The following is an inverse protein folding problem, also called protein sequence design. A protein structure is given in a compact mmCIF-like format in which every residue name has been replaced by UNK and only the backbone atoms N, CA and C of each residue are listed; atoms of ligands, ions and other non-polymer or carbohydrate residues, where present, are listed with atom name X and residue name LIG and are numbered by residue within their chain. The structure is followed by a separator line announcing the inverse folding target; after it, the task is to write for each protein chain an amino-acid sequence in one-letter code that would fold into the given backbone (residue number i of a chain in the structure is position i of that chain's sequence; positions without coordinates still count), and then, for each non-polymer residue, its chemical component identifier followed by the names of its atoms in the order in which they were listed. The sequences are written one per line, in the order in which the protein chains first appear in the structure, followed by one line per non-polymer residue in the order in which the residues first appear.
data_IF_706442545616
#
_entry.id   IF_706442545616
#
_cell.length_a   1.000
_cell.length_b   1.000
_cell.length_c   1.000
_cell.angle_alpha   90.00
_cell.angle_beta   90.00
_cell.angle_gamma   90.00
#
_symmetry.space_group_name_H-M   'P 1'
#
loop_
_entity.id
_entity.type
_entity.pdbx_description
1 polymer ?
#
# COMPACT_ATOMS: atom_id res chain seq x y z
N UNK A 1 -34.11 2.51 20.03
CA UNK A 1 -32.70 3.02 20.49
C UNK A 1 -31.52 2.65 19.34
N UNK A 2 -31.65 1.53 18.83
CA UNK A 2 -30.95 1.47 17.92
C UNK A 2 -30.89 2.60 16.74
N UNK A 3 -31.79 2.90 15.66
CA UNK A 3 -32.00 3.64 14.98
C UNK A 3 -31.82 5.65 15.09
N UNK A 4 -31.42 5.88 16.30
CA UNK A 4 -30.92 6.98 17.19
C UNK A 4 -29.52 6.90 17.07
N UNK A 5 -28.71 5.77 16.87
CA UNK A 5 -27.33 5.65 17.01
C UNK A 5 -26.65 5.68 15.91
N UNK A 6 -27.38 5.09 14.86
CA UNK A 6 -27.06 5.41 13.31
C UNK A 6 -26.70 6.60 12.76
N UNK A 7 -27.89 7.66 13.31
CA UNK A 7 -28.28 8.97 12.68
C UNK A 7 -26.99 9.88 13.72
N UNK A 8 -25.88 9.47 14.43
CA UNK A 8 -25.18 9.94 14.96
C UNK A 8 -23.56 9.62 14.85
N UNK A 9 -23.54 9.05 13.74
CA UNK A 9 -22.33 8.37 13.06
C UNK A 9 -22.42 7.52 11.98
N UNK A 10 -22.74 7.61 10.61
CA UNK A 10 -23.40 7.46 9.67
C UNK A 10 -22.18 6.32 9.46
N UNK A 11 -22.05 5.12 8.53
CA UNK A 11 -21.46 4.55 7.97
C UNK A 11 -21.25 4.31 6.52
N UNK A 12 -20.33 3.46 5.86
CA UNK A 12 -20.90 3.07 4.66
C UNK A 12 -21.09 2.08 4.53
N UNK A 13 -22.17 1.49 3.59
CA UNK A 13 -22.26 0.34 3.49
C UNK A 13 -22.56 0.06 1.59
N UNK A 14 -22.49 1.18 1.09
CA UNK A 14 -22.37 1.04 -0.36
C UNK A 14 -21.06 1.84 -1.34
N UNK A 15 -20.52 0.92 -2.23
CA UNK A 15 -20.19 1.98 -3.17
C UNK A 15 -20.76 3.44 -3.67
N UNK A 16 -21.82 3.68 -4.02
CA UNK A 16 -22.26 4.81 -4.16
C UNK A 16 -22.45 5.52 -3.20
N UNK A 17 -22.48 5.14 -2.10
CA UNK A 17 -21.96 6.39 -0.88
C UNK A 17 -20.67 6.78 -0.38
N UNK A 18 -19.93 5.51 -0.60
CA UNK A 18 -18.54 6.19 -0.91
C UNK A 18 -17.76 7.57 -1.83
N UNK A 19 -18.65 7.19 -3.21
CA UNK A 19 -18.27 8.01 -4.27
C UNK A 19 -19.38 9.43 -4.16
N UNK A 20 -20.29 9.53 -3.39
CA UNK A 20 -21.39 10.95 -3.22
C UNK A 20 -20.77 11.74 -2.18
N UNK A 21 -19.78 10.73 -0.72
CA UNK A 21 -19.77 11.40 0.22
C UNK A 21 -18.35 12.08 0.38
N UNK A 22 -17.39 11.01 -0.35
CA UNK A 22 -15.94 11.38 -0.44
C UNK A 22 -15.66 11.79 -1.64
N UNK A 23 -16.13 12.10 -2.37
CA UNK A 23 -15.96 12.32 -3.95
C UNK A 23 -14.70 11.82 -4.50
N UNK A 24 -14.61 10.37 -4.14
CA UNK A 24 -13.33 9.89 -4.53
C UNK A 24 -13.86 7.92 -5.14
N UNK A 25 -13.18 7.81 -6.55
CA UNK A 25 -13.59 6.52 -7.09
C UNK A 25 -13.02 5.38 -5.86
N UNK A 26 -14.36 4.27 -6.05
CA UNK A 26 -13.98 3.18 -5.70
C UNK A 26 -13.52 2.41 -6.94
N UNK A 27 -12.14 1.79 -6.23
CA UNK A 27 -11.12 1.01 -7.51
C UNK A 27 -11.50 0.04 -7.12
N UNK A 28 -12.19 -0.60 -5.66
CA UNK A 28 -11.66 -1.93 -5.15
C UNK A 28 -12.77 -2.29 -4.49
N UNK A 29 -13.85 -4.00 -4.84
CA UNK A 29 -14.99 -3.88 -3.97
C UNK A 29 -14.57 -5.55 -3.72
N UNK A 30 -14.32 -5.73 -2.71
CA UNK A 30 -14.17 -7.23 -1.67
C UNK A 30 -15.61 -7.06 -1.17
N UNK A 31 -16.18 -8.32 -1.23
CA UNK A 31 -17.56 -9.24 -0.71
C UNK A 31 -17.15 -9.43 1.28
N UNK A 32 -18.19 -9.47 1.78
CA UNK A 32 -18.02 -10.21 3.02
C UNK A 32 -18.16 -12.00 2.18
N UNK A 33 -17.41 -12.54 2.55
CA UNK A 33 -17.05 -14.07 2.71
C UNK A 33 -18.19 -14.28 3.35
N UNK A 34 -18.98 -15.92 3.23
CA UNK A 34 -19.87 -16.69 3.94
C UNK A 34 -18.73 -17.28 4.92
N UNK A 35 -19.47 -17.58 5.80
CA UNK A 35 -18.55 -18.44 7.02
C UNK A 35 -18.09 -19.83 6.46
N UNK A 36 -18.79 -20.57 5.41
CA UNK A 36 -18.73 -21.89 4.97
C UNK A 36 -17.45 -22.08 3.95
N UNK A 37 -16.92 -21.06 3.32
CA UNK A 37 -16.01 -20.73 2.51
C UNK A 37 -14.72 -20.46 3.05
N UNK A 38 -14.56 -19.72 4.59
CA UNK A 38 -13.31 -19.73 5.45
C UNK A 38 -13.26 -21.08 6.41
N UNK A 39 -14.33 -21.86 6.42
CA UNK A 39 -14.17 -23.06 7.43
C UNK A 39 -13.15 -23.78 6.99
N UNK A 40 -12.33 -24.14 7.81
CA UNK A 40 -11.15 -25.20 7.62
C UNK A 40 -9.83 -24.65 7.12
N UNK A 41 -9.91 -23.19 6.84
CA UNK A 41 -8.64 -22.88 5.75
C UNK A 41 -8.00 -22.00 7.19
N UNK A 42 -6.68 -22.32 6.25
CA UNK A 42 -5.67 -21.37 7.07
C UNK A 42 -5.86 -19.83 7.02
N UNK A 43 -6.08 -18.97 8.31
CA UNK A 43 -6.75 -17.91 8.22
C UNK A 43 -5.16 -16.92 8.57
N UNK A 44 -4.45 -17.35 9.13
CA UNK A 44 -2.55 -16.49 9.27
C UNK A 44 -2.20 -16.30 7.61
N UNK A 45 -2.23 -16.68 6.75
CA UNK A 45 -2.18 -16.09 5.55
C UNK A 45 -2.87 -15.93 4.52
N UNK A 46 -2.12 -15.12 3.86
CA UNK A 46 -2.77 -14.91 2.24
C UNK A 46 -3.11 -15.66 1.38
N UNK A 47 -4.21 -16.26 0.74
CA UNK A 47 -4.28 -17.03 -0.19
C UNK A 47 -5.26 -16.84 -1.45
N UNK A 48 -4.82 -16.97 -3.06
CA UNK A 48 -6.17 -16.26 -4.33
C UNK A 48 -6.45 -17.55 -4.28
N UNK A 49 -7.05 -18.36 -3.87
CA UNK A 49 -7.98 -19.78 -3.79
C UNK A 49 -9.11 -19.23 -3.11
N UNK A 50 -9.71 -18.40 -2.42
CA UNK A 50 -11.55 -17.87 -2.25
C UNK A 50 -11.80 -16.97 -2.82
N UNK A 51 -13.12 -16.87 -2.86
CA UNK A 51 -13.81 -16.34 -4.20
C UNK A 51 -13.75 -14.70 -4.19
N UNK A 52 -12.89 -14.16 -3.15
CA UNK A 52 -12.58 -12.88 -3.18
C UNK A 52 -11.03 -12.48 -3.48
N UNK A 53 -10.65 -13.35 -4.47
CA UNK A 53 -9.49 -13.56 -4.85
C UNK A 53 -9.43 -12.85 -6.12
N UNK A 54 -10.55 -13.07 -7.22
CA UNK A 54 -11.13 -11.97 -8.63
C UNK A 54 -11.32 -10.85 -8.37
N UNK A 55 -11.58 -10.31 -6.63
CA UNK A 55 -11.80 -9.20 -6.59
C UNK A 55 -10.08 -8.50 -6.41
N UNK A 56 -9.25 -9.33 -6.02
CA UNK A 56 -8.05 -8.83 -5.62
C UNK A 56 -7.20 -8.58 -7.17
N UNK A 57 -7.32 -9.37 -8.02
CA UNK A 57 -6.76 -9.44 -9.19
C UNK A 57 -7.61 -8.12 -10.32
N UNK A 58 -8.76 -7.66 -10.01
CA UNK A 58 -9.18 -6.67 -10.90
C UNK A 58 -8.98 -5.21 -9.82
N UNK A 59 -8.73 -5.46 -8.61
CA UNK A 59 -7.92 -4.72 -8.37
C UNK A 59 -6.31 -4.31 -8.78
N UNK A 60 -5.51 -5.46 -8.39
CA UNK A 60 -4.38 -5.49 -9.00
C UNK A 60 -4.34 -5.08 -10.60
N UNK A 61 -5.36 -5.29 -11.42
CA UNK A 61 -5.45 -4.34 -13.33
C UNK A 61 -5.91 -3.27 -13.11
N UNK A 62 -6.31 -2.34 -11.63
CA UNK A 62 -6.51 -0.90 -11.85
C UNK A 62 -5.29 -0.25 -10.84
N UNK A 63 -3.90 -0.88 -10.27
CA UNK A 63 -2.77 -0.59 -9.82
C UNK A 63 -1.56 -0.71 -11.21
N UNK A 64 -1.84 -1.59 -12.06
CA UNK A 64 -1.35 -1.57 -13.07
C UNK A 64 -1.16 -0.74 -14.49
N UNK A 65 -2.47 -0.20 -14.40
CA UNK A 65 -3.47 0.78 -15.16
C UNK A 65 -2.41 1.93 -14.52
N UNK A 66 -2.71 2.64 -13.38
CA UNK A 66 -1.50 3.29 -12.84
C UNK A 66 -0.32 3.64 -13.23
N UNK A 67 -0.05 2.37 -13.09
CA UNK A 67 1.59 1.81 -12.94
C UNK A 67 2.32 2.58 -15.05
N UNK A 68 1.62 1.91 -15.40
CA UNK A 68 1.33 2.42 -17.12
C UNK A 68 1.15 3.60 -17.09
N UNK A 69 0.68 4.45 -16.62
CA UNK A 69 0.25 5.65 -17.19
C UNK A 69 1.40 6.70 -16.99
N UNK A 70 1.62 6.18 -15.50
CA UNK A 70 3.12 6.87 -14.93
C UNK A 70 4.03 6.56 -15.71
N UNK A 71 4.35 5.30 -16.21
CA UNK A 71 5.44 4.84 -16.78
C UNK A 71 5.43 5.74 -18.68
N UNK A 72 4.67 5.81 -19.02
CA UNK A 72 4.18 6.68 -20.06
C UNK A 72 4.38 8.19 -19.96
N UNK A 73 4.96 8.53 -19.06
CA UNK A 73 4.97 10.15 -18.85
C UNK A 73 3.32 10.43 -18.86
N UNK A 74 2.32 10.19 -18.57
CA UNK A 74 1.26 11.22 -19.28
C UNK A 74 0.92 11.92 -17.59
N UNK A 75 1.34 11.81 -16.68
CA UNK A 75 1.60 12.87 -15.53
C UNK A 75 2.10 14.24 -15.91
N UNK A 76 3.27 13.83 -16.20
CA UNK A 76 4.29 15.13 -16.06
C UNK A 76 4.80 15.42 -17.52
N UNK A 77 4.53 15.91 -18.27
CA UNK A 77 4.76 16.42 -19.42
C UNK A 77 6.56 16.85 -19.62
N UNK A 78 7.52 16.65 -20.04
CA UNK A 78 9.29 16.89 -20.05
C UNK A 78 9.68 16.22 -19.01
N UNK A 79 9.22 14.86 -18.15
CA UNK A 79 10.38 14.50 -17.17
C UNK A 79 10.49 13.11 -17.62
N UNK A 80 11.96 12.52 -18.04
CA UNK A 80 12.12 11.37 -18.46
C UNK A 80 10.97 9.97 -17.73
N UNK A 81 11.53 9.21 -18.53
CA UNK A 81 10.49 7.96 -17.65
C UNK A 81 11.31 7.54 -16.59
N UNK A 82 10.88 7.55 -15.42
CA UNK A 82 10.78 6.72 -14.07
C UNK A 82 10.82 5.38 -14.22
N UNK A 83 11.73 4.89 -13.50
CA UNK A 83 11.53 3.20 -13.00
C UNK A 83 10.11 3.10 -13.12
N UNK A 84 9.99 1.35 -14.08
CA UNK A 84 8.94 0.85 -13.99
C UNK A 84 8.18 0.11 -12.37
N UNK A 85 8.58 1.27 -11.64
CA UNK A 85 7.84 0.60 -10.20
C UNK A 85 7.08 1.78 -9.48
N UNK A 86 6.17 1.76 -9.01
CA UNK A 86 5.19 2.51 -8.27
C UNK A 86 5.23 2.35 -6.39
N UNK A 87 5.42 2.94 -6.35
CA UNK A 87 5.08 3.11 -4.42
C UNK A 87 3.96 3.15 -3.49
N UNK A 88 3.23 2.07 -3.44
CA UNK A 88 1.53 2.50 -3.24
C UNK A 88 1.50 2.72 -1.33
N UNK A 89 1.09 3.74 -0.87
CA UNK A 89 0.67 3.40 0.14
C UNK A 89 -0.91 3.53 0.50
N UNK A 90 -1.47 2.26 1.52
CA UNK A 90 -2.55 1.25 2.10
C UNK A 90 -2.49 2.04 3.55
N UNK A 91 -3.63 3.04 3.35
CA UNK A 91 -4.41 3.65 4.69
C UNK A 91 -5.56 3.24 4.75
N UNK A 92 -5.60 3.17 5.94
CA UNK A 92 -6.94 3.27 6.86
C UNK A 92 -7.52 4.26 7.72
N UNK A 93 -8.97 4.52 8.65
CA UNK A 93 -9.13 5.40 9.35
C UNK A 93 -8.52 4.95 10.90
N UNK A 94 -9.23 3.41 11.15
CA UNK A 94 -9.24 3.02 12.13
C UNK A 94 -9.22 1.03 12.20
N UNK A 95 -8.49 0.77 12.90
CA UNK A 95 -8.10 -0.41 12.80
C UNK A 95 -8.99 -1.51 12.53
N UNK A 96 -9.10 -2.69 11.74
CA UNK A 96 -9.61 -3.60 11.73
C UNK A 96 -10.54 -3.48 10.34
N UNK A 97 -9.86 -2.32 9.55
CA UNK A 97 -10.85 -2.17 8.39
C UNK A 97 -9.91 -2.62 7.50
N UNK A 98 -9.38 -3.80 7.50
CA UNK A 98 -9.07 -4.97 6.22
C UNK A 98 -7.69 -4.10 5.47
N UNK A 99 -7.04 -2.95 6.05
CA UNK A 99 -5.63 -2.82 4.99
C UNK A 99 -4.28 -3.80 5.10
N UNK A 100 -4.34 -4.33 6.01
CA UNK A 100 -3.18 -5.30 5.73
C UNK A 100 -3.33 -6.59 5.03
N UNK A 101 -4.33 -6.70 5.29
CA UNK A 101 -5.09 -7.79 4.20
C UNK A 101 -5.07 -7.44 2.27
N UNK A 102 -5.70 -6.22 2.44
CA UNK A 102 -5.61 -5.55 1.05
C UNK A 102 -4.31 -5.32 0.56
N UNK A 103 -3.58 -4.92 1.39
CA UNK A 103 -1.91 -4.90 0.86
C UNK A 103 -1.13 -6.43 0.61
N UNK A 104 -1.42 -7.12 1.46
CA UNK A 104 -0.52 -8.61 1.39
C UNK A 104 -1.47 -9.39 0.05
N UNK A 105 -2.59 -9.05 0.09
CA UNK A 105 -3.43 -9.64 -1.05
C UNK A 105 -3.71 -9.61 -2.59
N UNK A 106 -3.21 -7.60 -2.33
CA UNK A 106 -3.02 -6.87 -3.95
C UNK A 106 -1.78 -7.33 -4.18
N UNK A 107 -0.47 -7.51 -3.38
CA UNK A 107 0.76 -7.77 -3.68
C UNK A 107 1.16 -9.23 -3.78
N UNK A 108 0.48 -10.25 -3.65
CA UNK A 108 0.10 -11.51 -4.25
C UNK A 108 -0.20 -11.52 -5.24
N UNK A 109 -0.98 -10.45 -5.40
CA UNK A 109 -2.08 -10.97 -7.23
C UNK A 109 -1.08 -10.20 -8.06
N UNK A 110 -0.61 -8.57 -7.73
CA UNK A 110 0.37 -8.79 -8.48
C UNK A 110 1.57 -9.11 -8.82
N UNK A 111 2.23 -10.32 -8.20
CA UNK A 111 2.90 -10.81 -8.04
C UNK A 111 2.79 -12.19 -9.00
N UNK A 112 1.50 -12.43 -8.69
CA UNK A 112 0.88 -13.68 -9.89
C UNK A 112 0.88 -13.04 -11.29
N UNK A 113 0.71 -12.04 -11.77
CA UNK A 113 0.83 -11.38 -13.02
C UNK A 113 2.20 -11.19 -13.55
N UNK A 114 3.36 -11.08 -12.46
CA UNK A 114 4.87 -10.98 -13.04
C UNK A 114 5.09 -9.99 -12.64
N UNK A 115 4.48 -9.16 -11.77
CA UNK A 115 4.81 -7.48 -11.79
C UNK A 115 5.56 -8.19 -10.37
N UNK A 116 6.88 -7.70 -10.40
CA UNK A 116 7.95 -7.28 -9.08
C UNK A 116 7.51 -6.54 -7.78
N UNK A 117 7.14 -7.45 -6.97
CA UNK A 117 6.27 -6.08 -5.90
C UNK A 117 6.85 -6.86 -4.28
N UNK A 118 6.75 -5.65 -3.97
CA UNK A 118 7.45 -5.58 -2.47
C UNK A 118 6.58 -5.29 -1.34
N UNK A 119 5.99 -6.07 -0.01
CA UNK A 119 5.40 -5.24 1.26
C UNK A 119 5.93 -5.30 2.36
N UNK A 120 5.87 -3.58 2.27
CA UNK A 120 6.63 -3.13 3.28
C UNK A 120 4.89 -3.27 4.54
N UNK A 121 5.96 -3.96 5.49
CA UNK A 121 5.12 -3.54 6.82
C UNK A 121 5.73 -2.31 7.71
N UNK A 122 4.71 -0.98 7.52
CA UNK A 122 4.89 -0.11 8.25
C UNK A 122 3.82 0.23 9.54
N UNK A 123 3.00 -0.72 10.23
CA UNK A 123 2.11 -1.13 11.13
C UNK A 123 3.63 -1.37 12.25
N UNK A 124 3.66 -0.96 12.84
CA UNK A 124 5.00 -1.16 14.13
C UNK A 124 3.61 -1.35 15.05
N UNK A 125 2.73 -1.19 15.40
CA UNK A 125 2.10 -1.49 16.68
C UNK A 125 1.40 -2.48 16.76
N UNK A 126 1.12 -3.43 15.60
CA UNK A 126 0.22 -4.30 15.63
C UNK A 126 0.65 -5.11 13.85
N UNK A 127 1.89 -5.36 13.92
CA UNK A 127 2.21 -6.26 12.34
C UNK A 127 2.00 -7.51 12.19
N UNK A 128 1.12 -7.64 10.95
CA UNK A 128 0.59 -8.46 10.57
C UNK A 128 1.53 -9.44 9.48
N UNK A 129 2.13 -8.38 8.40
CA UNK A 129 2.51 -8.86 7.58
C UNK A 129 3.51 -10.06 7.42
N UNK A 130 4.14 -10.26 7.91
CA UNK A 130 5.30 -11.36 7.98
C UNK A 130 4.04 -12.72 8.35
N UNK A 131 3.06 -12.56 9.30
CA UNK A 131 2.27 -13.96 9.14
C UNK A 131 1.28 -14.09 8.27
N UNK A 132 0.79 -12.61 7.33
CA UNK A 132 0.42 -13.04 6.11
C UNK A 132 0.54 -13.51 5.08
N UNK A 133 2.22 -13.22 5.13
CA UNK A 133 3.30 -13.55 3.81
C UNK A 133 4.14 -15.01 4.43
N UNK A 134 3.66 -15.20 5.31
CA UNK A 134 4.75 -16.81 5.90
C UNK A 134 6.17 -16.36 6.07
N UNK A 135 6.68 -15.16 6.25
CA UNK A 135 7.92 -14.75 6.53
C UNK A 135 8.46 -14.72 7.92
N UNK A 136 9.89 -15.00 8.55
CA UNK A 136 9.81 -14.45 9.98
C UNK A 136 10.17 -13.04 10.21
N UNK A 137 9.28 -12.78 10.97
CA UNK A 137 8.68 -11.67 11.80
C UNK A 137 9.62 -11.03 12.82
N UNK A 138 10.46 -11.89 13.39
CA UNK A 138 11.38 -11.32 14.55
C UNK A 138 12.33 -10.29 14.75
N UNK A 139 13.12 -10.30 13.19
CA UNK A 139 13.76 -9.23 12.84
C UNK A 139 12.88 -8.31 11.90
N UNK A 140 12.79 -7.10 11.57
CA UNK A 140 12.52 -6.57 10.84
C UNK A 140 12.61 -4.72 10.67
N UNK A 141 12.28 -4.20 9.81
CA UNK A 141 12.18 -2.44 10.28
C UNK A 141 12.66 -2.16 11.34
N UNK A 142 11.70 -2.53 12.43
CA UNK A 142 12.46 -1.85 13.74
C UNK A 142 13.60 -2.59 14.53
N UNK A 143 14.28 -3.85 14.10
CA UNK A 143 15.30 -4.10 14.58
C UNK A 143 16.48 -3.31 14.00
N UNK A 144 16.38 -2.54 13.26
CA UNK A 144 17.42 -2.28 12.24
C UNK A 144 17.74 -0.25 12.35
N UNK A 145 16.87 -0.08 13.33
CA UNK A 145 16.56 1.12 13.96
C UNK A 145 17.46 1.04 15.03
N UNK A 146 17.91 0.26 15.53
CA UNK A 146 18.94 0.10 16.75
C UNK A 146 20.34 0.00 16.69
N UNK A 147 20.78 1.42 17.01
CA UNK A 147 22.21 1.64 16.39
C UNK A 147 22.73 0.84 17.54
N UNK A 148 23.32 -0.50 17.12
CA UNK A 148 23.88 -1.40 18.10
C UNK A 148 24.54 -2.23 16.93
N UNK A 149 26.36 -2.65 17.64
CA UNK A 149 27.18 -3.52 16.34
C UNK A 149 26.36 -4.64 15.88
N UNK A 150 25.16 -5.31 15.98
CA UNK A 150 24.39 -5.95 15.75
C UNK A 150 23.54 -5.86 14.53
N UNK A 151 23.29 -4.56 14.07
CA UNK A 151 22.50 -3.93 12.99
C UNK A 151 22.64 -5.38 11.73
N UNK A 152 21.26 -5.20 11.21
CA UNK A 152 21.18 -6.31 9.76
C UNK A 152 20.94 -5.87 9.46
N UNK A 153 21.52 -6.43 8.08
CA UNK A 153 21.61 -5.78 6.55
C UNK A 153 19.83 -5.87 6.35
N UNK A 154 20.06 -4.91 5.36
CA UNK A 154 18.67 -5.00 4.32
C UNK A 154 18.09 -6.20 3.93
N UNK A 155 19.37 -6.70 4.13
CA UNK A 155 18.97 -8.33 3.61
C UNK A 155 18.57 -9.38 4.34
N UNK A 156 18.46 -9.07 5.54
CA UNK A 156 18.49 -10.08 6.79
C UNK A 156 16.97 -9.46 7.17
N UNK A 157 16.90 -8.32 6.79
CA UNK A 157 15.02 -8.04 7.10
C UNK A 157 14.24 -7.63 5.89
N UNK A 158 14.54 -7.81 4.40
CA UNK A 158 13.65 -8.22 3.20
C UNK A 158 13.87 -9.71 3.07
N UNK A 159 12.47 -10.29 2.47
CA UNK A 159 12.42 -12.05 2.84
C UNK A 159 11.27 -12.28 1.35
N UNK A 160 12.74 -12.71 1.00
CA UNK A 160 11.49 -13.35 -0.58
C UNK A 160 9.98 -14.20 0.36
N UNK A 161 8.87 -14.37 -0.27
CA UNK A 161 8.05 -15.66 0.02
C UNK A 161 8.31 -16.88 -0.64
N UNK A 162 6.90 -17.40 -0.51
CA UNK A 162 6.93 -19.17 -1.26
C UNK A 162 6.24 -18.22 -2.51
N UNK A 163 5.96 -17.01 -2.82
CA UNK A 163 5.31 -16.66 -3.94
C UNK A 163 6.85 -15.99 -4.84
N UNK A 164 6.99 -16.46 -6.04
CA UNK A 164 7.81 -15.40 -6.91
C UNK A 164 7.37 -13.99 -7.21
N UNK A 165 7.97 -13.45 -7.22
CA UNK A 165 8.25 -11.54 -7.76
C UNK A 165 7.70 -11.29 -6.37
N UNK A 166 7.61 -11.82 -5.01
CA UNK A 166 6.86 -11.62 -4.04
C UNK A 166 7.83 -11.01 -2.79
N UNK A 167 8.08 -10.37 -2.37
CA UNK A 167 8.93 -9.94 -1.31
C UNK A 167 7.92 -9.62 0.18
N UNK A 168 8.52 -9.44 0.97
CA UNK A 168 8.05 -8.97 1.82
C UNK A 168 8.96 -8.24 3.17
N UNK A 169 8.88 -7.35 3.50
CA UNK A 169 9.79 -6.41 4.83
C UNK A 169 8.80 -6.04 5.84
N UNK A 170 9.00 -6.84 7.17
CA UNK A 170 8.31 -6.84 7.86
C UNK A 170 8.81 -5.96 8.46
N UNK A 171 7.43 -5.27 9.90
CA UNK A 171 7.63 -4.35 10.71
C UNK A 171 8.92 -4.83 11.91
N UNK A 172 9.03 -6.11 12.20
CA UNK A 172 10.11 -6.92 13.54
C UNK A 172 8.85 -6.49 14.58
N UNK A 173 9.65 -6.42 15.63
CA UNK A 173 8.48 -6.42 17.05
C UNK A 173 7.93 -5.26 17.21
N UNK A 174 6.92 -5.30 17.99
CA UNK A 174 5.92 -4.36 18.24
C UNK A 174 6.29 -3.08 18.98
N UNK A 175 6.37 -2.18 18.49
CA UNK A 175 6.84 -1.15 19.39
C UNK A 175 6.02 0.48 19.61
N UNK A 176 6.52 1.28 20.39
CA UNK A 176 5.72 2.42 20.13
C UNK A 176 6.40 3.78 19.95
N UNK A 177 7.97 2.96 20.45
CA UNK A 177 9.07 4.05 19.38
C UNK A 177 9.08 3.78 17.94
N UNK A 178 9.14 4.62 17.44
CA UNK A 178 9.03 4.62 16.16
C UNK A 178 10.09 5.56 15.57
N UNK A 179 10.76 5.90 15.77
CA UNK A 179 12.08 7.06 15.45
C UNK A 179 13.16 5.97 14.86
N UNK A 180 13.36 6.73 13.37
CA UNK A 180 13.74 6.16 12.55
C UNK A 180 13.64 5.09 11.80
N UNK A 181 12.25 4.80 12.10
CA UNK A 181 11.39 3.27 11.27
C UNK A 181 10.96 4.07 9.69
N UNK A 182 10.65 5.60 9.79
CA UNK A 182 10.96 5.92 8.24
C UNK A 182 11.85 5.99 7.54
N UNK A 183 13.26 6.15 7.58
CA UNK A 183 14.28 6.42 7.50
C UNK A 183 14.71 5.34 6.67
N UNK A 184 15.18 3.84 7.62
CA UNK A 184 14.88 2.56 7.24
C UNK A 184 14.06 1.62 6.32
N UNK A 185 12.65 2.18 6.34
CA UNK A 185 11.94 2.03 5.14
C UNK A 185 12.04 2.76 4.02
N UNK A 186 12.60 3.90 4.08
CA UNK A 186 13.16 4.58 2.55
C UNK A 186 14.21 4.31 2.16
N UNK A 187 15.01 3.31 3.24
CA UNK A 187 16.35 2.74 2.32
C UNK A 187 15.45 1.57 1.45
N UNK A 188 14.98 0.95 2.40
CA UNK A 188 14.20 0.25 1.71
C UNK A 188 13.34 0.25 0.19
N UNK A 189 12.47 1.09 0.43
CA UNK A 189 12.21 1.82 -0.89
C UNK A 189 13.06 2.38 -2.10
N UNK A 190 13.82 3.07 -1.65
CA UNK A 190 14.79 3.07 -2.71
C UNK A 190 15.65 2.22 -3.11
N UNK A 191 15.95 1.04 -2.53
CA UNK A 191 16.75 -0.14 -3.30
C UNK A 191 15.59 -0.66 -4.12
N UNK A 192 13.95 -0.92 -3.37
CA UNK A 192 13.22 -1.25 -4.61
C UNK A 192 13.10 -1.19 -5.83
N UNK A 193 13.26 0.99 -5.92
CA UNK A 193 13.03 1.84 -7.29
C UNK A 193 14.18 1.54 -7.74
N UNK A 194 15.53 1.15 -7.43
CA UNK A 194 16.24 0.76 -7.98
C UNK A 194 16.42 -0.51 -8.91
N UNK A 195 15.82 -1.23 -8.05
CA UNK A 195 15.28 -2.46 -9.14
C UNK A 195 14.00 -3.12 -9.65
N UNK A 196 13.43 -1.90 -9.89
CA UNK A 196 12.26 -1.98 -10.37
C UNK A 196 11.19 -2.80 -9.70
N UNK A 197 11.30 -2.86 -8.39
CA UNK A 197 10.04 -3.67 -7.28
C UNK A 197 9.40 -2.66 -7.38
N UNK A 198 7.59 -3.16 -7.77
CA UNK A 198 6.63 -2.15 -7.14
C UNK A 198 6.99 -2.24 -5.64
N UNK A 199 6.02 -1.13 -4.72
CA UNK A 199 6.12 -1.20 -3.02
C UNK A 199 4.88 -0.94 -2.85
N UNK A 200 4.32 -2.17 -1.88
CA UNK A 200 3.16 -2.01 -0.96
C UNK A 200 3.25 -1.78 0.07
N UNK A 201 3.00 -0.44 1.02
CA UNK A 201 3.30 0.14 2.33
C UNK A 201 1.87 -0.21 3.26
N UNK A 202 2.10 -0.96 3.88
CA UNK A 202 1.16 -1.17 5.51
C UNK A 202 1.28 -0.66 6.63
N UNK A 203 0.57 0.61 6.47
CA UNK A 203 1.01 1.10 7.81
C UNK A 203 -0.04 1.32 9.09
N UNK A 204 0.02 1.81 10.70
CA UNK A 204 -0.47 2.07 11.31
C UNK A 204 -1.80 2.98 10.57
N UNK A 205 -2.86 2.95 11.30
CA UNK A 205 -3.90 3.50 10.95
C UNK A 205 -4.19 4.96 10.98
N UNK A 206 -4.57 5.76 10.35
CA UNK A 206 -3.89 7.65 10.31
C UNK A 206 -4.40 8.51 11.70
N UNK A 207 -5.63 7.85 12.14
CA UNK A 207 -5.85 8.11 13.28
C UNK A 207 -5.44 7.71 14.38
N UNK A 208 -4.84 6.73 14.28
CA UNK A 208 -3.67 5.96 15.82
C UNK A 208 -2.62 6.47 15.98
N UNK A 209 -2.04 6.56 14.86
CA UNK A 209 -0.42 7.43 14.62
C UNK A 209 -0.31 7.65 13.20
N UNK A 210 1.31 8.41 13.08
CA UNK A 210 1.68 9.04 11.91
C UNK A 210 2.49 8.42 11.45
N UNK A 211 2.79 7.20 11.69
CA UNK A 211 3.47 6.20 10.89
C UNK A 211 3.21 6.65 9.24
N UNK A 212 2.04 7.11 8.45
CA UNK A 212 1.47 6.91 7.33
C UNK A 212 2.35 8.48 6.76
N UNK A 213 2.03 9.22 7.47
CA UNK A 213 2.53 10.70 6.85
C UNK A 213 3.86 10.82 6.61
N UNK A 214 4.54 10.76 7.71
CA UNK A 214 5.86 9.69 8.09
C UNK A 214 6.59 9.73 6.92
N UNK A 215 6.15 8.89 5.79
CA UNK A 215 6.65 8.20 4.43
C UNK A 215 5.39 8.41 3.06
N UNK A 216 5.00 9.85 3.46
CA UNK A 216 4.17 10.18 2.26
C UNK A 216 4.98 10.85 1.44
N UNK A 217 5.97 11.55 1.60
CA UNK A 217 7.13 12.27 0.74
C UNK A 217 7.90 11.20 0.13
N UNK A 218 7.63 9.50 -0.05
CA UNK A 218 8.16 8.89 -0.26
C UNK A 218 7.13 8.09 -1.41
N UNK A 219 6.05 8.25 -1.24
CA UNK A 219 5.04 7.81 -2.21
C UNK A 219 4.52 7.87 -3.13
N UNK A 220 4.16 7.03 -4.47
CA UNK A 220 3.66 7.96 -5.52
C UNK A 220 2.31 7.88 -5.82
N UNK A 221 1.58 6.75 -5.08
CA UNK A 221 -0.01 7.00 -4.60
C UNK A 221 -0.88 6.25 -3.48
N UNK A 222 -2.07 7.27 -2.80
CA UNK A 222 -2.36 6.59 -1.69
C UNK A 222 -3.89 6.21 -2.26
N UNK A 223 -3.97 4.96 -1.20
CA UNK A 223 -5.04 4.33 -1.39
C UNK A 223 -5.78 4.12 0.02
N UNK A 224 -7.21 4.31 -0.14
CA UNK A 224 -7.94 4.30 0.95
C UNK A 224 -9.00 2.78 1.49
N UNK A 225 -8.71 2.45 2.37
CA UNK A 225 -9.20 1.21 2.60
C UNK A 225 -10.44 1.58 3.66
N UNK A 226 -11.78 1.60 2.73
CA UNK A 226 -12.96 1.33 3.90
C UNK A 226 -13.63 0.27 4.04
N UNK A 227 -14.33 -0.17 5.51
CA UNK A 227 -15.11 -1.35 5.64
C UNK A 227 -16.18 -0.93 5.63
N UNK A 228 -17.18 -1.76 5.06
CA UNK A 228 -18.91 -1.19 5.02
C UNK A 228 -19.21 -2.07 6.26
N UNK A 229 -20.27 -1.31 6.79
CA UNK A 229 -20.85 -1.41 8.21
C UNK A 229 -19.82 -0.95 9.02
N UNK A 230 -19.13 -0.47 9.29
CA UNK A 230 -17.78 -0.40 10.31
C UNK A 230 -16.63 0.72 10.44
N UNK A 231 -16.69 1.00 9.20
CA UNK A 231 -15.66 2.86 8.91
C UNK A 231 -16.86 3.86 9.37
N UNK A 232 -16.73 4.81 9.93
CA UNK A 232 -18.09 6.33 10.14
C UNK A 232 -17.02 6.82 8.79
N UNK A 233 -18.17 7.41 7.88
CA UNK A 233 -17.95 8.90 7.19
C UNK A 233 -17.00 10.42 7.81
N UNK A 234 -17.17 10.00 9.15
CA UNK A 234 -16.62 11.14 10.09
C UNK A 234 -15.12 10.27 9.72
N UNK A 235 -14.98 9.19 10.30
CA UNK A 235 -13.15 8.92 10.32
C UNK A 235 -12.59 9.03 8.98
N UNK A 236 -13.61 8.64 7.89
CA UNK A 236 -12.79 8.52 6.19
C UNK A 236 -12.59 9.74 6.31
N UNK A 237 -13.49 10.88 6.26
CA UNK A 237 -13.47 12.24 5.76
C UNK A 237 -11.80 12.68 6.74
N UNK A 238 -11.83 12.59 8.26
CA UNK A 238 -10.55 12.54 8.73
C UNK A 238 -10.02 12.27 8.33
N UNK A 239 -9.19 11.12 7.73
CA UNK A 239 -8.44 10.20 7.67
C UNK A 239 -8.32 10.78 5.71
N UNK A 240 -9.02 11.65 5.03
CA UNK A 240 -8.47 12.20 4.03
C UNK A 240 -7.83 13.44 4.23
N UNK A 241 -8.20 14.20 5.27
CA UNK A 241 -7.76 15.67 5.59
C UNK A 241 -6.56 15.50 6.08
N UNK A 242 -5.87 14.09 6.68
CA UNK A 242 -4.55 14.17 7.07
C UNK A 242 -4.04 14.32 5.48
N UNK A 243 -4.65 12.76 4.62
CA UNK A 243 -3.43 13.30 3.33
C UNK A 243 -3.33 14.82 2.81
N UNK A 244 -4.70 15.11 2.55
CA UNK A 244 -4.47 16.71 2.42
C UNK A 244 -3.73 17.57 2.99
N UNK A 245 -3.77 17.43 4.15
CA UNK A 245 -3.07 18.96 5.57
C UNK A 245 -1.32 18.63 4.23
N UNK A 246 -0.73 17.39 3.44
CA UNK A 246 0.41 17.10 3.43
C UNK A 246 0.36 17.32 2.06
N UNK A 247 -0.75 18.09 1.35
CA UNK A 247 -0.83 18.90 0.13
C UNK A 247 -0.75 16.98 -1.29
N UNK A 248 -0.87 16.24 -0.92
CA UNK A 248 -0.74 14.95 -0.92
C UNK A 248 -2.78 14.81 -1.10
N UNK A 249 -2.98 14.09 -2.29
CA UNK A 249 -4.29 12.97 -2.43
C UNK A 249 -4.79 11.70 -2.88
N UNK A 250 -6.06 11.24 -2.53
CA UNK A 250 -6.14 10.03 -2.63
C UNK A 250 -6.08 9.37 -3.97
N UNK A 251 -5.59 8.57 -4.47
CA UNK A 251 -6.04 7.99 -5.72
C UNK A 251 -7.80 7.10 -5.66
N UNK A 252 -8.12 6.54 -5.05
CA UNK A 252 -9.24 6.37 -4.97
C UNK A 252 -9.43 5.38 -3.13
N UNK A 253 -10.49 4.58 -3.31
CA UNK A 253 -11.21 3.76 -2.22
C UNK A 253 -11.28 2.62 -2.50
N UNK A 254 -10.19 1.34 -1.77
CA UNK A 254 -10.95 0.27 -1.90
C UNK A 254 -11.91 -0.52 -0.58
N UNK A 255 -13.50 -0.75 -1.32
CA UNK A 255 -14.51 -0.89 -0.77
C UNK A 255 -14.32 -2.62 -0.19
N UNK A 256 -13.95 -2.78 1.47
CA UNK A 256 -14.03 -3.54 1.95
C UNK A 256 -15.31 -4.22 2.59
N UNK A 257 -15.80 -5.46 2.63
CA UNK A 257 -16.96 -6.01 3.56
C UNK A 257 -18.16 -6.14 2.72
N UNK A 258 -18.31 -5.51 1.89
CA UNK A 258 -20.22 -5.39 0.84
C UNK A 258 -20.49 -6.54 1.10
N UNK A 259 -21.83 -6.57 1.46
CA UNK A 259 -22.59 -7.82 1.46
C UNK A 259 -23.13 -7.95 0.01
N UNK A 260 -22.93 -8.97 -0.44
CA UNK A 260 -23.51 -9.03 -1.79
C UNK A 260 -24.87 -8.97 -1.74
N UNK A 261 -25.87 -7.93 -2.25
CA UNK A 261 -27.16 -8.16 -2.66
C UNK A 261 -27.42 -9.04 -3.84
N UNK A 262 -28.07 -10.15 -3.45
CA UNK A 262 -28.15 -11.32 -4.02
C UNK A 262 -28.61 -11.28 -5.71
N UNK A 263 -28.85 -12.11 -6.29
CA UNK A 263 -29.38 -12.73 -7.80
C UNK A 263 -28.96 -12.04 -8.52
N UNK A 264 -28.40 -11.06 -8.95
CA UNK A 264 -27.97 -10.04 -9.96
C UNK A 264 -26.34 -10.16 -9.97
N UNK A 265 -25.71 -10.59 -8.83
CA UNK A 265 -24.06 -11.01 -8.53
C UNK A 265 -23.96 -12.05 -8.50
N UNK A 266 -24.76 -12.94 -8.72
CA UNK A 266 -24.66 -14.45 -7.84
C UNK A 266 -24.28 -15.15 -9.63
N UNK A 267 -24.03 -14.85 -10.60
CA UNK A 267 -23.75 -15.10 -11.83
C UNK A 267 -22.47 -16.22 -11.46
N UNK A 268 -21.46 -15.82 -10.60
CA UNK A 268 -20.20 -16.61 -10.26
C UNK A 268 -20.09 -17.91 -8.86
N UNK A 269 -21.73 -18.13 -8.38
CA UNK A 269 -21.30 -18.64 -7.64
C UNK A 269 -21.48 -20.23 -7.99
N UNK A 270 -21.22 -20.54 -9.41
CA UNK A 270 -21.22 -21.92 -9.90
C UNK A 270 -20.02 -22.15 -10.73
N UNK A 271 -18.78 -22.37 -10.12
CA UNK A 271 -17.54 -22.89 -10.26
C UNK A 271 -17.30 -23.49 -9.26
N UNK A 272 -17.36 -24.57 -9.04
CA UNK A 272 -16.84 -25.44 -8.23
C UNK A 272 -15.89 -26.84 -8.96
N UNK A 273 -14.73 -27.52 -8.86
CA UNK A 273 -13.62 -26.62 -9.42
C UNK A 273 -13.31 -28.02 -10.25
N UNK A 274 -13.02 -27.67 -11.62
CA UNK A 274 -12.26 -28.96 -12.55
C UNK A 274 -11.49 -27.69 -13.49
N UNK A 275 -9.92 -27.70 -13.04
CA UNK A 275 -9.63 -27.00 -14.21
C UNK A 275 -7.89 -27.23 -13.97
N UNK A 276 -7.82 -28.19 -14.36
CA UNK A 276 -6.23 -28.89 -14.41
C UNK A 276 -5.43 -27.40 -14.82
N UNK A 277 -4.25 -27.03 -13.91
CA UNK A 277 -3.55 -26.14 -13.85
C UNK A 277 -2.35 -26.49 -15.09
N UNK A 278 -2.35 -26.65 -16.28
CA UNK A 278 -1.57 -26.37 -16.91
C UNK A 278 0.14 -25.41 -16.18
N UNK A 279 1.07 -25.72 -15.51
CA UNK A 279 1.94 -25.44 -15.67
C UNK A 279 3.01 -24.69 -16.09
N UNK A 280 2.73 -23.53 -17.11
CA UNK A 280 3.66 -22.49 -18.18
C UNK A 280 4.59 -22.37 -17.50
N UNK A 281 5.46 -22.59 -16.55
CA UNK A 281 6.25 -21.83 -15.80
C UNK A 281 6.89 -20.73 -16.71
N UNK A 282 6.95 -19.57 -16.29
CA UNK A 282 7.78 -18.28 -17.18
C UNK A 282 8.98 -18.44 -16.18
N UNK A 283 10.50 -18.89 -17.15
CA UNK A 283 11.93 -19.01 -16.08
C UNK A 283 11.84 -17.79 -15.16
N UNK A 284 12.57 -18.06 -14.07
CA UNK A 284 12.87 -17.41 -13.25
C UNK A 284 13.70 -16.32 -13.52
N UNK A 285 13.86 -14.98 -13.22
CA UNK A 285 14.77 -13.97 -13.31
C UNK A 285 15.67 -14.38 -12.27
N UNK A 286 17.51 -14.08 -12.60
CA UNK A 286 18.42 -14.70 -11.66
C UNK A 286 18.13 -14.16 -10.09
N UNK A 287 17.59 -14.43 -9.24
CA UNK A 287 17.47 -13.86 -7.67
C UNK A 287 18.51 -13.66 -6.67
N UNK A 288 19.68 -13.41 -7.27
CA UNK A 288 20.63 -13.24 -6.69
C UNK A 288 20.42 -11.48 -5.92
N UNK A 289 20.53 -11.07 -5.16
CA UNK A 289 21.32 -9.83 -3.77
C UNK A 289 20.59 -8.52 -4.35
N UNK A 290 19.25 -8.26 -4.77
CA UNK A 290 18.12 -7.37 -5.14
C UNK A 290 18.90 -6.24 -3.49
N UNK A 291 18.82 -7.10 -2.62
CA UNK A 291 18.71 -6.71 -1.42
C UNK A 291 20.24 -6.64 -0.57
N UNK A 292 21.28 -6.77 -1.45
CA UNK A 292 22.61 -7.44 -0.86
C UNK A 292 23.35 -6.25 -0.81
N UNK A 293 22.93 -4.67 -0.71
CA UNK A 293 24.26 -3.83 -0.12
C UNK A 293 23.31 -2.49 0.58
N UNK A 294 23.86 -1.65 1.68
CA UNK A 294 23.35 -0.40 2.31
C UNK A 294 23.74 0.33 0.93
N UNK A 295 22.72 0.67 0.29
CA UNK A 295 22.58 2.25 -0.73
C UNK A 295 22.74 3.50 0.31
N UNK A 296 24.15 4.01 -0.12
CA UNK A 296 24.73 5.30 0.50
C UNK A 296 23.65 6.17 0.79
N UNK A 297 23.38 6.58 1.91
CA UNK A 297 22.59 7.43 1.97
C UNK A 297 22.71 9.10 1.40
N UNK A 298 22.37 9.61 0.51
CA UNK A 298 22.36 10.84 -0.15
C UNK A 298 22.51 11.78 1.15
N UNK A 299 23.00 12.15 2.09
CA UNK A 299 23.44 12.49 3.00
C UNK A 299 24.72 13.45 2.34
N UNK A 300 24.30 13.74 1.06
CA UNK A 300 25.43 14.93 0.75
C UNK A 300 25.62 16.05 -0.05
N UNK A 301 24.24 16.64 -0.14
CA UNK A 301 23.88 17.62 -0.99
C UNK A 301 22.80 18.86 -0.66
N UNK A 302 23.26 18.85 0.77
CA UNK A 302 22.25 20.21 1.39
C UNK A 302 22.98 21.28 0.54
N UNK A 303 24.26 21.72 -0.35
CA UNK A 303 24.46 22.92 -0.74
C UNK A 303 24.37 22.60 -2.00
N UNK A 304 23.21 22.24 -2.88
CA UNK A 304 22.85 22.31 -4.43
C UNK A 304 21.51 22.89 -4.01
N UNK A 305 20.51 22.49 -3.15
CA UNK A 305 19.29 22.89 -3.04
C UNK A 305 18.94 24.27 -2.42
N UNK A 306 20.22 25.08 -1.65
CA UNK A 306 19.82 26.19 -1.50
C UNK A 306 20.41 26.91 -2.64
N UNK A 307 21.21 27.05 -3.88
CA UNK A 307 21.49 27.49 -5.30
C UNK A 307 20.30 27.49 -5.83
N UNK A 308 19.32 26.48 -5.67
CA UNK A 308 18.11 26.38 -6.46
C UNK A 308 16.99 27.78 -6.15
N UNK A 309 17.13 27.90 -4.70
CA UNK A 309 16.17 28.53 -4.06
C UNK A 309 16.41 30.11 -4.31
N UNK A 310 17.42 30.58 -4.52
CA UNK A 310 18.07 32.12 -4.84
C UNK A 310 18.06 32.91 -6.17
N UNK A 311 17.86 31.80 -7.38
CA UNK A 311 17.80 31.82 -8.31
C UNK A 311 15.71 31.85 -8.60
N UNK A 312 15.53 31.72 -7.66
CA UNK A 312 13.48 31.98 -7.94
C UNK A 312 12.81 33.32 -7.42
N UNK A 313 13.88 33.98 -6.35
CA UNK A 313 13.56 35.06 -5.36
C UNK A 313 14.17 36.09 -6.25
N UNK A 314 15.31 36.08 -7.00
CA UNK A 314 15.67 37.29 -7.98
C UNK A 314 14.30 37.34 -9.53
N UNK A 315 13.86 36.26 -9.94
CA UNK A 315 12.92 36.29 -11.17
C UNK A 315 11.54 36.99 -10.55
N UNK A 316 11.32 36.53 -9.20
CA UNK A 316 10.19 37.41 -8.86
C UNK A 316 9.99 38.93 -8.66
N UNK A 317 11.06 39.47 -8.39
CA UNK A 317 11.34 40.57 -8.17
C UNK A 317 11.68 42.11 -9.41
N UNK A 318 11.34 41.01 -10.80
CA UNK A 318 11.67 41.56 -11.68
C UNK A 318 10.62 41.93 -12.45
N UNK A 319 9.32 41.06 -12.37
CA UNK A 319 7.70 41.46 -12.78
C UNK A 319 6.91 42.01 -12.05
N UNK A 320 7.59 42.78 -10.86
CA UNK A 320 7.14 44.06 -10.32
C UNK A 320 7.15 45.36 -10.57
N UNK A 321 8.30 45.96 -11.47
CA UNK A 321 8.46 47.19 -11.88
C UNK A 321 8.28 47.55 -13.29
N UNK A 322 7.23 47.10 -14.14
CA UNK A 322 6.37 47.34 -15.26
C UNK A 322 5.30 47.90 -15.52
N UNK A 323 4.70 47.94 -14.71
CA UNK A 323 3.25 48.59 -14.67
C UNK A 323 3.31 49.75 -13.58
N UNK A 324 3.33 51.00 -14.34
CA UNK A 324 3.45 52.03 -13.55
C UNK A 324 3.58 53.12 -14.80
#
# INVERSE_FOLDING_TARGET
MLLIIEKINPRFDTRDEVTEVLSLPVIGEIATLPRAYIQGKDRTKVSLDLPTAEAYRRLRSAFQFIMNRRAAGEDEPGVEAEPDSTVFLIISSTPEEGKSTTAAMTGLAMAEAGVPTLVLGCDYRRPTIDRLLGVPGSKGITSRVVMSIDRPELSEIVHKTEWPDLWAAPSGRPTRSVAGCAEVAGEIIGAARENGVSVLIDTTPVLVANDAMDLVDQVDEIVLVIRAGHTSQRAARRAIDQVTLHGRSILGVVLIGVVALGKDDDYYSHTSPDLEHDDELHPPRSDGELFARDVPTAAGDAATARRAMRSSQTACRRTSRRTT
#
